data_IF_679749677190
#
_entry.id   IF_679749677190
#
_cell.length_a   1.000
_cell.length_b   1.000
_cell.length_c   1.000
_cell.angle_alpha   90.00
_cell.angle_beta   90.00
_cell.angle_gamma   90.00
#
_symmetry.space_group_name_H-M   'P 1'
#
loop_
_entity.id
_entity.type
_entity.pdbx_description
1 polymer ?
#
# COMPACT_ATOMS: atom_id res chain seq x y z
N UNK A 1 -47.58 70.56 32.86
CA UNK A 1 -46.52 70.43 33.44
C UNK A 1 -45.56 70.87 33.31
N UNK A 2 -44.64 72.08 32.93
CA UNK A 2 -43.01 72.32 32.87
C UNK A 2 -42.82 72.67 34.48
N UNK A 3 -42.17 72.01 34.69
CA UNK A 3 -40.62 73.23 34.25
C UNK A 3 -39.52 72.63 34.10
N UNK A 4 -38.65 72.85 32.89
CA UNK A 4 -37.33 74.23 33.09
C UNK A 4 -35.84 74.12 33.58
N UNK A 5 -35.17 74.73 33.46
CA UNK A 5 -33.93 74.30 33.16
C UNK A 5 -33.07 74.58 34.33
N UNK A 6 -31.80 74.47 34.33
CA UNK A 6 -30.31 75.10 34.64
C UNK A 6 -29.32 74.98 34.57
N UNK A 7 -28.95 75.35 33.57
CA UNK A 7 -27.27 75.53 33.70
C UNK A 7 -26.58 76.72 34.61
N UNK A 8 -25.64 76.42 35.55
CA UNK A 8 -24.21 77.09 34.53
C UNK A 8 -22.63 77.09 34.70
N UNK A 9 -21.87 77.36 33.37
CA UNK A 9 -20.83 77.77 33.70
C UNK A 9 -19.99 78.17 34.45
N UNK A 10 -18.31 78.66 34.62
CA UNK A 10 -17.38 78.62 33.72
C UNK A 10 -15.70 77.94 33.99
N UNK A 11 -14.85 78.49 33.34
CA UNK A 11 -13.77 78.19 33.96
C UNK A 11 -12.60 78.17 32.05
N UNK A 12 -12.63 79.35 31.76
CA UNK A 12 -11.81 80.01 30.64
C UNK A 12 -9.94 80.32 31.25
N UNK A 13 -8.97 79.90 30.91
CA UNK A 13 -7.93 81.01 30.30
C UNK A 13 -6.54 80.71 30.64
N UNK A 14 -5.83 80.48 29.43
CA UNK A 14 -4.51 80.82 29.03
C UNK A 14 -3.40 81.14 29.94
N UNK A 15 -2.37 80.55 29.60
CA UNK A 15 -1.19 81.18 29.86
C UNK A 15 -0.19 80.57 29.43
N UNK A 16 0.88 81.45 28.54
CA UNK A 16 2.48 81.05 27.88
C UNK A 16 3.25 81.28 29.28
N UNK A 17 3.93 80.70 29.39
CA UNK A 17 5.54 81.16 30.21
C UNK A 17 7.06 80.40 29.39
N UNK A 18 7.12 80.60 28.74
CA UNK A 18 8.73 79.92 29.09
C UNK A 18 9.62 80.30 29.88
N UNK A 19 10.27 79.37 30.61
CA UNK A 19 11.31 79.73 31.33
C UNK A 19 12.30 78.43 31.52
N UNK A 20 13.45 78.86 30.60
CA UNK A 20 14.76 78.58 30.34
C UNK A 20 15.01 78.70 32.19
N UNK A 21 15.45 77.47 32.71
CA UNK A 21 16.67 76.99 33.64
C UNK A 21 17.57 75.79 33.70
N UNK A 22 18.64 76.17 33.71
CA UNK A 22 19.80 75.10 33.10
C UNK A 22 19.96 74.06 34.29
N UNK A 23 20.64 73.01 33.56
CA UNK A 23 21.52 71.89 33.74
C UNK A 23 21.42 71.39 35.10
N UNK A 24 21.27 69.79 34.98
CA UNK A 24 22.20 69.02 35.76
C UNK A 24 22.57 67.80 34.97
N UNK A 25 23.77 67.49 35.04
CA UNK A 25 24.16 66.34 33.62
C UNK A 25 23.73 64.34 34.52
N UNK A 26 23.15 63.73 33.72
CA UNK A 26 22.88 62.47 34.23
C UNK A 26 22.28 61.56 32.46
N UNK A 27 23.63 60.74 31.94
CA UNK A 27 23.26 60.33 30.98
C UNK A 27 22.41 58.97 31.11
N UNK A 28 22.24 57.75 30.31
CA UNK A 28 21.46 58.29 29.21
C UNK A 28 20.29 56.84 29.21
N UNK A 29 18.81 57.17 29.71
CA UNK A 29 17.75 56.72 29.50
C UNK A 29 17.39 56.70 28.17
N UNK A 30 18.05 56.26 27.17
CA UNK A 30 17.55 56.33 25.48
C UNK A 30 18.55 55.08 25.35
N UNK A 31 17.94 54.00 25.55
CA UNK A 31 18.21 52.28 24.72
C UNK A 31 16.83 51.61 24.99
N UNK A 32 15.58 52.07 25.47
CA UNK A 32 14.37 50.99 26.01
C UNK A 32 13.59 51.16 24.76
N UNK A 33 13.82 51.98 24.15
CA UNK A 33 12.34 52.35 22.90
C UNK A 33 12.85 51.65 21.38
N UNK A 34 14.37 51.99 21.35
CA UNK A 34 15.42 51.46 20.11
C UNK A 34 15.17 49.90 20.47
N UNK A 35 15.46 49.25 21.81
CA UNK A 35 15.51 47.74 21.66
C UNK A 35 13.86 47.24 21.35
N UNK A 36 12.83 47.30 21.75
CA UNK A 36 11.07 47.48 21.79
C UNK A 36 11.52 47.30 20.40
N UNK A 37 11.48 48.42 19.94
CA UNK A 37 11.14 48.23 17.98
C UNK A 37 11.95 47.40 17.34
N UNK A 38 12.78 47.02 17.45
CA UNK A 38 14.34 46.28 17.15
C UNK A 38 13.95 44.59 17.64
N UNK A 39 13.03 44.16 19.13
CA UNK A 39 12.73 43.11 19.41
C UNK A 39 11.25 42.93 18.81
N UNK A 40 10.35 44.24 18.36
CA UNK A 40 9.14 43.60 17.68
C UNK A 40 9.60 43.67 16.14
N UNK A 41 10.50 44.24 15.01
CA UNK A 41 10.58 43.93 13.95
C UNK A 41 11.71 42.34 13.92
N UNK A 42 11.90 41.97 15.00
CA UNK A 42 13.27 40.34 14.87
C UNK A 42 12.35 39.73 14.91
N UNK A 43 11.01 39.63 15.54
CA UNK A 43 10.00 38.95 16.28
C UNK A 43 8.92 39.02 14.85
N UNK A 44 8.77 40.11 14.27
CA UNK A 44 7.95 40.16 12.92
C UNK A 44 8.14 39.73 11.86
N UNK A 45 9.60 39.79 11.45
CA UNK A 45 10.22 38.63 10.67
C UNK A 45 10.65 37.53 10.75
N UNK A 46 10.73 37.11 12.16
CA UNK A 46 10.18 35.77 13.20
C UNK A 46 9.02 35.07 12.50
N UNK A 47 8.34 35.96 12.79
CA UNK A 47 6.90 35.42 12.26
C UNK A 47 6.76 35.31 10.99
N UNK A 48 7.16 36.09 10.44
CA UNK A 48 7.00 36.02 8.90
C UNK A 48 7.40 34.92 8.10
N UNK A 49 8.81 34.21 8.77
CA UNK A 49 9.96 33.82 8.45
C UNK A 49 8.81 32.26 8.87
N UNK A 50 8.04 31.99 9.25
CA UNK A 50 6.96 30.85 10.02
C UNK A 50 6.39 30.72 9.12
N UNK A 51 6.11 31.23 8.08
CA UNK A 51 4.43 31.56 7.06
C UNK A 51 5.22 30.66 6.08
N UNK A 52 6.37 30.63 5.47
CA UNK A 52 6.77 29.57 4.30
C UNK A 52 7.07 27.97 4.95
N UNK A 53 6.30 27.69 6.29
CA UNK A 53 5.82 26.30 5.74
C UNK A 53 4.97 25.60 4.49
N UNK A 54 5.91 25.71 3.39
CA UNK A 54 5.56 24.89 2.37
C UNK A 54 4.94 23.75 2.66
N UNK A 55 3.80 23.20 3.58
CA UNK A 55 2.77 22.45 4.02
C UNK A 55 3.22 20.80 2.57
N UNK A 56 3.77 20.16 3.06
CA UNK A 56 4.27 19.02 2.26
C UNK A 56 2.62 17.83 2.26
N UNK A 57 2.03 17.72 1.23
CA UNK A 57 0.86 16.96 1.13
C UNK A 57 1.24 15.89 0.74
N UNK A 58 1.28 14.94 1.98
CA UNK A 58 1.88 14.17 2.00
C UNK A 58 0.52 13.00 1.11
N UNK A 59 1.14 13.10 -0.53
CA UNK A 59 -0.03 12.12 -1.29
C UNK A 59 -0.09 10.37 -0.61
N UNK A 60 -1.13 10.12 -1.06
CA UNK A 60 -1.46 8.74 -0.18
C UNK A 60 -1.46 8.06 -1.55
N UNK A 61 -0.26 7.45 -1.49
CA UNK A 61 0.38 6.79 -2.47
C UNK A 61 -0.73 5.50 -3.10
N UNK A 62 -1.58 5.23 -3.46
CA UNK A 62 -2.46 3.82 -3.61
C UNK A 62 -1.61 2.66 -4.43
N UNK A 63 -1.19 1.45 -3.59
CA UNK A 63 -0.53 0.25 -4.01
C UNK A 63 -1.53 -0.68 -4.59
N UNK A 64 -1.43 -0.94 -5.88
CA UNK A 64 -1.94 -2.25 -6.29
C UNK A 64 -1.09 -2.92 -6.64
N UNK A 65 -1.42 -4.40 -7.31
CA UNK A 65 -1.05 -5.49 -7.47
C UNK A 65 -0.78 -6.12 -8.93
N UNK A 66 0.02 -6.28 -9.63
CA UNK A 66 -0.07 -7.41 -10.99
C UNK A 66 -1.02 -8.60 -10.97
N UNK A 67 -2.17 -8.53 -11.73
CA UNK A 67 -3.03 -9.44 -11.73
C UNK A 67 -3.43 -10.59 -13.17
N UNK A 68 -2.58 -10.17 -13.92
CA UNK A 68 -2.18 -11.30 -15.30
C UNK A 68 -1.06 -12.56 -15.07
N UNK A 69 -2.19 -13.62 -15.08
CA UNK A 69 -0.63 -14.00 -14.72
C UNK A 69 0.69 -14.14 -15.47
N UNK A 70 0.38 -14.41 -17.20
CA UNK A 70 1.85 -14.57 -17.68
C UNK A 70 2.91 -12.85 -17.24
N UNK A 71 2.14 -11.79 -16.47
CA UNK A 71 2.78 -11.00 -16.51
C UNK A 71 2.15 -9.72 -16.93
N UNK A 72 1.79 -8.66 -16.46
CA UNK A 72 1.25 -7.03 -17.28
C UNK A 72 2.30 -5.97 -17.73
N UNK A 73 1.94 -5.59 -19.14
CA UNK A 73 2.97 -4.97 -19.94
C UNK A 73 2.99 -3.83 -19.37
N UNK A 74 4.09 -3.24 -18.95
CA UNK A 74 3.96 -1.57 -18.86
C UNK A 74 4.37 -0.76 -20.07
N UNK A 75 3.54 0.07 -20.54
CA UNK A 75 3.25 0.69 -21.85
C UNK A 75 3.97 1.89 -21.63
N UNK A 76 4.33 2.51 -22.79
CA UNK A 76 4.82 4.22 -22.74
C UNK A 76 3.58 5.20 -23.23
N UNK A 77 2.52 4.61 -23.76
CA UNK A 77 1.10 5.30 -23.49
C UNK A 77 -0.18 4.53 -23.61
N UNK A 78 -1.32 4.98 -22.82
CA UNK A 78 -2.16 4.50 -22.48
C UNK A 78 -3.34 4.11 -23.20
N UNK A 79 -2.22 2.99 -24.37
CA UNK A 79 -2.70 2.57 -25.61
C UNK A 79 -2.43 1.19 -25.53
N UNK A 80 -3.18 -0.18 -25.91
CA UNK A 80 -2.37 -1.17 -26.77
C UNK A 80 -1.63 -1.40 -27.78
N UNK A 81 -1.37 -0.31 -28.40
CA UNK A 81 0.01 0.10 -29.37
C UNK A 81 1.04 0.64 -28.58
N UNK A 82 1.01 1.58 -27.45
CA UNK A 82 2.14 1.76 -26.76
C UNK A 82 3.31 1.24 -27.04
N UNK A 83 4.48 1.27 -26.92
CA UNK A 83 5.81 0.80 -26.59
C UNK A 83 5.88 -0.05 -24.81
N UNK A 84 6.49 -1.15 -25.33
CA UNK A 84 6.67 -1.56 -24.03
C UNK A 84 7.60 -1.34 -23.38
N UNK A 85 7.62 -0.78 -22.28
CA UNK A 85 8.62 -0.17 -21.39
C UNK A 85 9.12 -1.16 -20.34
N UNK A 86 8.19 -2.31 -19.76
CA UNK A 86 8.45 -3.24 -18.52
C UNK A 86 7.10 -4.10 -19.06
N UNK A 87 7.63 -5.12 -17.80
CA UNK A 87 6.61 -6.31 -17.39
C UNK A 87 6.45 -6.41 -16.08
N UNK A 88 5.32 -6.44 -15.42
CA UNK A 88 5.05 -6.17 -13.57
C UNK A 88 5.27 -7.75 -13.78
N UNK A 89 4.94 -8.48 -12.69
CA UNK A 89 5.25 -9.70 -12.72
C UNK A 89 3.52 -10.30 -11.60
N UNK A 90 2.95 -11.19 -11.84
CA UNK A 90 1.49 -11.48 -11.08
C UNK A 90 2.27 -11.31 -9.37
N UNK A 91 1.26 -10.44 -8.76
CA UNK A 91 1.30 -10.06 -7.09
C UNK A 91 2.04 -9.47 -7.16
N UNK A 92 2.96 -8.64 -8.25
CA UNK A 92 3.91 -7.81 -7.85
C UNK A 92 3.15 -6.08 -7.32
N UNK A 93 3.71 -5.71 -6.48
CA UNK A 93 3.21 -4.67 -5.95
C UNK A 93 3.63 -3.34 -6.73
N UNK A 94 2.79 -2.82 -7.19
CA UNK A 94 2.72 -1.20 -8.09
C UNK A 94 2.27 -0.11 -7.54
N UNK A 95 2.96 1.19 -7.51
CA UNK A 95 2.65 2.37 -6.70
C UNK A 95 1.48 3.24 -8.49
N UNK A 96 0.52 3.91 -7.82
CA UNK A 96 -0.68 4.22 -8.50
C UNK A 96 0.03 5.98 -8.80
N UNK A 97 0.03 6.22 -9.62
CA UNK A 97 0.17 7.68 -10.15
C UNK A 97 -0.78 8.61 -10.70
N UNK A 98 -1.72 7.94 -11.37
CA UNK A 98 -2.11 8.35 -12.34
C UNK A 98 -3.37 7.46 -12.80
N UNK A 99 -5.05 8.06 -13.17
CA UNK A 99 -6.13 7.43 -13.89
C UNK A 99 -6.45 7.98 -14.68
N UNK A 100 -6.60 7.82 -15.53
CA UNK A 100 -7.78 8.43 -17.00
C UNK A 100 -9.11 8.03 -16.69
N UNK A 101 -9.91 8.80 -16.67
CA UNK A 101 -11.63 8.40 -16.52
C UNK A 101 -12.38 7.22 -17.15
N UNK A 102 -11.84 7.67 -18.84
CA UNK A 102 -12.09 6.73 -19.18
C UNK A 102 -12.10 5.42 -18.86
N UNK A 103 -13.55 4.44 -19.33
CA UNK A 103 -13.28 2.81 -18.97
C UNK A 103 -13.19 2.10 -20.34
N UNK A 104 -12.24 1.66 -20.65
CA UNK A 104 -12.57 0.47 -21.57
C UNK A 104 -12.52 -0.82 -21.52
N UNK A 105 -13.35 -1.27 -22.36
CA UNK A 105 -12.85 -3.48 -22.46
C UNK A 105 -11.67 -3.74 -23.38
N UNK A 106 -11.05 -4.17 -22.63
CA UNK A 106 -10.05 -4.92 -23.48
C UNK A 106 -9.69 -6.42 -22.72
N UNK A 107 -10.05 -7.71 -23.67
CA UNK A 107 -9.57 -8.74 -23.51
C UNK A 107 -10.91 -9.56 -22.59
N UNK A 108 -12.23 -8.85 -22.49
CA UNK A 108 -13.26 -9.19 -21.73
C UNK A 108 -13.33 -8.44 -19.97
N UNK A 109 -12.49 -7.96 -19.99
CA UNK A 109 -11.98 -6.89 -18.74
C UNK A 109 -12.21 -5.23 -18.69
N UNK A 110 -13.17 -5.35 -18.06
CA UNK A 110 -13.27 -3.67 -18.47
C UNK A 110 -12.53 -3.09 -17.22
N UNK A 111 -11.65 -1.86 -17.50
CA UNK A 111 -11.07 -1.20 -16.26
C UNK A 111 -10.37 0.16 -17.34
N UNK A 112 -9.52 1.26 -16.60
CA UNK A 112 -9.03 2.50 -16.87
C UNK A 112 -7.67 2.54 -16.90
N UNK A 113 -6.93 3.27 -18.00
CA UNK A 113 -5.86 3.15 -18.11
C UNK A 113 -4.99 4.02 -17.00
N UNK A 114 -4.02 3.29 -16.29
CA UNK A 114 -3.76 3.41 -14.75
C UNK A 114 -2.15 4.10 -15.55
N UNK A 115 -1.48 5.41 -14.80
CA UNK A 115 0.15 5.26 -14.92
C UNK A 115 0.68 4.75 -13.35
N UNK A 116 1.50 4.03 -13.28
CA UNK A 116 2.21 3.40 -12.22
C UNK A 116 3.82 3.59 -11.82
N UNK A 117 4.20 3.65 -11.09
CA UNK A 117 5.63 3.11 -10.65
C UNK A 117 5.77 1.92 -10.63
N UNK A 118 6.95 1.50 -11.30
CA UNK A 118 7.75 -0.04 -10.70
C UNK A 118 9.00 -0.33 -10.82
N UNK A 119 9.56 -0.03 -9.56
CA UNK A 119 10.66 -0.21 -9.59
C UNK A 119 11.39 1.45 -10.17
N UNK A 120 12.65 1.06 -10.96
CA UNK A 120 13.17 1.98 -11.99
C UNK A 120 12.07 2.49 -13.39
N UNK A 121 10.98 2.04 -13.56
CA UNK A 121 9.99 2.25 -14.65
C UNK A 121 8.90 2.85 -14.21
N UNK A 122 8.44 3.82 -15.06
CA UNK A 122 7.04 4.42 -15.12
C UNK A 122 5.89 3.98 -16.50
N UNK A 123 5.24 4.40 -15.88
CA UNK A 123 4.61 3.97 -17.48
C UNK A 123 2.63 3.66 -17.05
N UNK A 124 1.91 3.14 -18.48
CA UNK A 124 0.57 3.11 -18.49
C UNK A 124 0.42 1.37 -18.65
N UNK A 125 -0.34 1.34 -17.54
CA UNK A 125 -0.85 -0.37 -18.00
C UNK A 125 -2.58 0.06 -17.98
N UNK A 126 -3.05 -1.40 -18.56
CA UNK A 126 -4.51 -1.33 -18.39
C UNK A 126 -5.37 -1.91 -16.70
N UNK A 127 -5.77 -0.87 -15.85
CA UNK A 127 -6.17 -0.94 -14.93
C UNK A 127 -7.25 -1.86 -14.65
N UNK A 128 -7.58 -2.38 -15.70
CA UNK A 128 -8.50 -4.36 -15.70
C UNK A 128 -7.74 -5.45 -15.75
N UNK A 129 -6.25 -5.06 -15.18
CA UNK A 129 -5.47 -6.53 -14.87
C UNK A 129 -4.76 -5.81 -13.61
N UNK A 130 -5.29 -4.98 -13.07
CA UNK A 130 -4.53 -4.41 -11.59
C UNK A 130 -5.57 -5.26 -10.45
N UNK A 131 -5.08 -6.09 -9.29
CA UNK A 131 -5.74 -6.50 -8.38
C UNK A 131 -5.74 -5.33 -7.22
N UNK A 132 -6.68 -4.48 -6.36
CA UNK A 132 -6.55 -4.11 -5.34
C UNK A 132 -5.90 -4.82 -4.17
N UNK A 133 -6.38 -6.02 -3.99
CA UNK A 133 -5.60 -6.61 -2.69
C UNK A 133 -4.14 -7.96 -3.86
N UNK A 134 -3.20 -7.81 -3.13
CA UNK A 134 -2.20 -8.73 -3.28
C UNK A 134 -3.35 -10.52 -3.72
N UNK A 135 -3.22 -10.48 -4.57
CA UNK A 135 -3.69 -12.22 -5.17
C UNK A 135 -3.01 -13.24 -3.88
N UNK A 136 -4.28 -13.94 -3.49
CA UNK A 136 -4.45 -14.86 -2.37
C UNK A 136 -2.83 -15.35 -2.73
N UNK A 137 -2.40 -15.67 -2.24
CA UNK A 137 -0.69 -16.73 -2.18
C UNK A 137 -0.87 -17.72 -2.58
N UNK A 138 -0.96 -18.29 -4.07
CA UNK A 138 -0.49 -19.26 -3.86
C UNK A 138 0.92 -19.00 -3.68
N UNK A 139 0.84 -19.81 -2.79
CA UNK A 139 2.39 -20.25 -1.92
C UNK A 139 3.75 -20.48 -3.42
N UNK A 140 4.89 -19.49 -4.10
CA UNK A 140 5.38 -19.05 -4.17
C UNK A 140 6.53 -20.13 -2.44
N UNK A 141 6.09 -21.20 -2.06
CA UNK A 141 7.32 -22.29 -2.15
C UNK A 141 8.56 -22.00 -2.98
N UNK A 142 9.21 -20.76 -2.98
CA UNK A 142 10.57 -20.59 -3.17
C UNK A 142 11.59 -20.83 -1.97
N UNK A 143 11.12 -22.02 -1.65
CA UNK A 143 11.46 -22.85 -0.32
C UNK A 143 13.07 -23.54 -0.67
N UNK A 144 13.71 -22.49 -1.04
CA UNK A 144 15.51 -22.88 -1.21
C UNK A 144 15.60 -24.42 -1.57
N UNK A 145 15.58 -24.78 -3.06
CA UNK A 145 16.31 -25.62 -3.10
C UNK A 145 17.70 -26.23 -2.93
N UNK A 146 17.51 -26.42 -1.65
CA UNK A 146 18.80 -26.96 -1.56
C UNK A 146 18.73 -28.65 -0.57
N UNK A 147 18.28 -29.41 -1.49
CA UNK A 147 18.38 -30.64 -1.27
C UNK A 147 17.48 -31.24 -0.02
N UNK A 148 16.77 -30.43 0.34
CA UNK A 148 15.71 -30.29 2.06
C UNK A 148 14.26 -31.87 0.83
N UNK A 149 14.33 -32.71 0.08
CA UNK A 149 13.35 -33.63 -0.35
C UNK A 149 13.02 -34.12 0.72
N UNK A 150 11.69 -34.70 0.87
CA UNK A 150 11.11 -35.18 1.66
C UNK A 150 11.13 -36.47 0.86
N UNK A 151 10.65 -37.75 2.16
CA UNK A 151 10.67 -38.92 1.85
C UNK A 151 8.85 -39.32 1.96
N UNK A 152 8.32 -39.94 0.92
CA UNK A 152 7.19 -40.31 1.11
C UNK A 152 7.11 -41.55 2.06
N UNK A 153 6.71 -41.35 3.17
CA UNK A 153 5.85 -42.39 3.92
C UNK A 153 4.95 -43.25 3.60
N UNK A 154 4.05 -42.90 3.18
CA UNK A 154 2.55 -43.56 3.15
C UNK A 154 1.58 -42.94 1.92
N UNK A 155 1.14 -43.44 1.48
CA UNK A 155 0.24 -43.39 0.20
C UNK A 155 -0.94 -44.36 0.30
N UNK A 156 -1.85 -43.11 0.13
CA UNK A 156 -3.40 -44.29 0.96
C UNK A 156 -4.39 -43.73 -0.68
N UNK A 157 -5.20 -44.14 -1.19
CA UNK A 157 -6.13 -43.92 -2.11
C UNK A 157 -7.31 -44.01 -1.42
N UNK A 158 -7.73 -43.10 -0.78
CA UNK A 158 -9.26 -42.45 -0.30
C UNK A 158 -10.35 -41.59 -0.99
N UNK A 159 -11.51 -41.63 -0.53
CA UNK A 159 -12.44 -41.34 -1.01
C UNK A 159 -12.36 -40.01 -1.94
N UNK A 160 -11.91 -38.68 -1.74
CA UNK A 160 -11.87 -37.31 -2.04
C UNK A 160 -10.33 -37.49 -2.92
N UNK A 161 -9.25 -38.27 -2.84
CA UNK A 161 -7.97 -38.01 -3.77
C UNK A 161 -6.79 -39.14 -2.79
N UNK A 162 -5.72 -38.85 -3.23
CA UNK A 162 -4.54 -39.66 -2.87
C UNK A 162 -4.25 -38.72 -1.22
N UNK A 163 -3.89 -39.63 -0.74
CA UNK A 163 -3.19 -38.85 0.81
C UNK A 163 -1.81 -39.82 0.76
N UNK A 164 -1.13 -38.45 0.88
CA UNK A 164 0.47 -38.73 1.03
C UNK A 164 1.57 -38.29 2.15
N UNK A 165 1.38 -38.79 2.94
CA UNK A 165 2.26 -38.32 3.99
C UNK A 165 3.70 -38.08 3.66
N UNK A 166 4.22 -37.24 3.97
CA UNK A 166 5.82 -36.44 4.02
C UNK A 166 6.29 -36.39 4.78
N UNK A 167 7.30 -36.77 5.18
CA UNK A 167 8.66 -37.12 6.03
C UNK A 167 9.48 -36.19 5.55
N UNK A 168 9.93 -34.71 6.26
CA UNK A 168 11.09 -33.77 6.21
C UNK A 168 12.10 -33.98 6.86
N UNK A 169 13.58 -34.03 5.90
CA UNK A 169 14.67 -33.80 6.89
C UNK A 169 15.09 -33.32 8.05
N UNK A 170 14.16 -32.37 8.76
CA UNK A 170 13.92 -32.12 10.28
C UNK A 170 12.68 -32.63 10.77
N UNK A 171 12.52 -33.47 10.49
CA UNK A 171 11.70 -34.62 11.58
C UNK A 171 10.14 -33.91 11.39
N UNK A 172 10.11 -33.64 10.71
CA UNK A 172 8.39 -32.71 10.29
C UNK A 172 7.64 -33.83 9.09
N UNK A 173 6.82 -34.45 9.93
CA UNK A 173 5.78 -35.04 8.80
C UNK A 173 4.32 -33.91 8.78
N UNK A 174 4.22 -33.97 7.57
CA UNK A 174 3.37 -33.35 6.99
C UNK A 174 2.45 -33.97 6.27
N UNK A 175 0.98 -34.26 5.97
CA UNK A 175 0.29 -35.29 5.04
C UNK A 175 -0.99 -33.99 4.06
N UNK A 176 -0.57 -34.64 3.11
CA UNK A 176 -0.80 -33.90 1.41
C UNK A 176 -2.17 -34.81 1.29
N UNK A 177 -3.18 -33.61 0.43
CA UNK A 177 -3.96 -34.20 -0.28
C UNK A 177 -3.22 -34.24 -1.88
N UNK A 178 -3.37 -35.34 -3.01
CA UNK A 178 -3.34 -35.04 -4.89
C UNK A 178 -4.04 -36.02 -5.59
N UNK A 179 -3.87 -35.59 -6.72
CA UNK A 179 -4.62 -36.28 -7.31
C UNK A 179 -4.79 -38.13 -7.39
N UNK A 180 -5.53 -38.78 -7.37
CA UNK A 180 -5.45 -39.78 -7.32
C UNK A 180 -4.58 -41.49 -8.30
N UNK A 181 -4.41 -40.33 -9.24
CA UNK A 181 -2.85 -41.03 -10.66
C UNK A 181 -1.60 -41.06 -8.98
N UNK A 182 -1.05 -40.00 -8.37
CA UNK A 182 -0.18 -39.98 -8.15
C UNK A 182 0.12 -41.50 -6.68
N UNK A 183 -1.35 -41.95 -6.30
CA UNK A 183 -1.01 -43.13 -5.33
C UNK A 183 -0.51 -44.10 -5.94
N UNK A 184 -0.55 -44.20 -8.03
CA UNK A 184 -0.31 -45.32 -8.38
C UNK A 184 1.29 -45.35 -8.95
N UNK A 185 1.95 -43.41 -8.51
CA UNK A 185 3.19 -43.88 -8.91
C UNK A 185 4.14 -44.66 -7.77
N UNK A 186 5.22 -44.98 -8.20
CA UNK A 186 6.06 -46.04 -7.74
C UNK A 186 7.12 -45.11 -6.52
N UNK A 187 6.64 -44.13 -5.70
CA UNK A 187 7.33 -43.37 -5.09
C UNK A 187 7.55 -43.10 -3.41
N UNK A 188 6.60 -44.34 -2.96
CA UNK A 188 6.71 -44.92 -1.63
C UNK A 188 8.30 -45.21 -0.93
N UNK A 189 8.67 -44.94 -0.01
CA UNK A 189 10.05 -44.54 0.29
C UNK A 189 10.96 -44.13 0.03
N UNK A 190 10.91 -43.53 -1.24
CA UNK A 190 11.74 -42.23 -2.58
C UNK A 190 11.82 -40.55 -1.71
N UNK A 191 12.90 -40.31 -1.39
CA UNK A 191 13.25 -38.78 -1.88
C UNK A 191 12.29 -38.58 -2.95
N UNK A 192 11.24 -37.32 -2.61
CA UNK A 192 10.20 -37.11 -3.59
C UNK A 192 10.84 -35.00 -3.83
N UNK A 193 10.74 -34.85 -5.47
CA UNK A 193 10.25 -33.32 -5.65
C UNK A 193 8.67 -33.40 -6.30
N UNK A 194 8.34 -32.98 -5.91
CA UNK A 194 6.78 -32.00 -5.84
C UNK A 194 5.91 -30.86 -6.39
N UNK A 195 4.93 -30.82 -7.45
CA UNK A 195 4.17 -29.24 -7.11
C UNK A 195 3.30 -29.45 -6.32
N UNK A 196 2.86 -28.00 -5.73
CA UNK A 196 1.56 -27.74 -5.63
C UNK A 196 0.68 -26.82 -5.97
N UNK A 197 -0.40 -27.57 -6.29
CA UNK A 197 -1.92 -26.52 -6.96
C UNK A 197 -2.88 -26.59 -6.11
N UNK A 198 -3.68 -26.21 -6.74
CA UNK A 198 -5.18 -26.29 -6.05
C UNK A 198 -6.19 -26.67 -6.88
N UNK A 199 -7.12 -27.44 -6.03
CA UNK A 199 -8.15 -28.46 -6.70
C UNK A 199 -9.52 -28.25 -6.35
N UNK A 200 -10.62 -28.14 -6.66
CA UNK A 200 -11.53 -28.53 -6.35
C UNK A 200 -12.13 -29.70 -5.56
N UNK A 201 -12.62 -29.84 -4.40
CA UNK A 201 -13.06 -31.01 -3.97
C UNK A 201 -14.80 -30.84 -3.72
N UNK A 202 -15.71 -31.84 -3.45
CA UNK A 202 -16.71 -31.68 -3.01
C UNK A 202 -16.83 -30.96 -1.51
N UNK A 203 -17.46 -29.87 -1.60
CA UNK A 203 -17.44 -29.14 -0.49
C UNK A 203 -18.42 -30.19 0.84
N UNK A 204 -18.08 -29.85 2.03
CA UNK A 204 -18.78 -30.02 3.33
C UNK A 204 -20.14 -30.19 3.50
N UNK A 205 -20.54 -28.55 2.65
CA UNK A 205 -21.85 -29.03 2.96
C UNK A 205 -22.42 -29.80 1.69
N UNK A 206 -22.18 -30.91 0.99
CA UNK A 206 -22.20 -31.59 0.17
C UNK A 206 -22.79 -32.55 1.02
N UNK A 207 -21.82 -33.34 2.54
CA UNK A 207 -22.41 -34.53 3.28
C UNK A 207 -22.21 -35.79 2.55
N UNK A 208 -21.18 -36.02 1.47
CA UNK A 208 -21.10 -36.86 0.70
C UNK A 208 -21.66 -37.21 -0.64
N UNK A 209 -23.16 -36.11 -1.10
CA UNK A 209 -24.23 -36.52 -1.80
C UNK A 209 -23.46 -36.04 -3.28
N UNK A 210 -23.34 -37.09 -4.03
CA UNK A 210 -22.78 -36.93 -5.68
C UNK A 210 -23.12 -36.34 -6.85
N UNK A 211 -24.67 -35.34 -6.62
CA UNK A 211 -25.46 -34.60 -6.90
C UNK A 211 -24.77 -33.44 -6.77
N UNK A 212 -24.35 -32.88 -5.62
CA UNK A 212 -24.10 -31.68 -4.94
C UNK A 212 -22.90 -31.13 -6.24
N UNK A 213 -23.82 -29.90 -6.55
CA UNK A 213 -22.64 -28.78 -7.27
C UNK A 213 -21.70 -28.14 -6.51
N UNK A 214 -21.88 -27.91 -4.96
CA UNK A 214 -20.76 -27.10 -4.29
C UNK A 214 -19.48 -27.70 -3.96
N UNK A 215 -18.81 -26.86 -4.33
CA UNK A 215 -16.92 -27.25 -4.48
C UNK A 215 -16.49 -26.22 -3.57
N UNK A 216 -15.11 -26.93 -2.71
CA UNK A 216 -14.24 -26.25 -1.91
C UNK A 216 -13.04 -26.49 -2.71
N UNK A 217 -12.53 -24.92 -2.99
CA UNK A 217 -10.92 -25.18 -3.43
C UNK A 217 -10.14 -25.87 -2.04
N UNK A 218 -8.88 -27.07 -2.36
CA UNK A 218 -7.66 -26.99 -1.76
C UNK A 218 -6.52 -27.15 -2.22
N UNK A 219 -5.77 -26.94 -1.29
CA UNK A 219 -4.05 -27.07 -1.50
C UNK A 219 -3.82 -28.79 -2.12
N UNK A 220 -3.39 -29.08 -2.90
CA UNK A 220 -2.89 -30.49 -3.39
C UNK A 220 -1.46 -30.35 -4.15
N UNK A 221 -1.37 -31.81 -4.06
CA UNK A 221 0.07 -32.01 -5.02
C UNK A 221 -0.52 -32.65 -6.48
N UNK A 222 0.36 -31.35 -7.50
CA UNK A 222 -0.40 -32.13 -8.37
C UNK A 222 0.89 -32.84 -8.97
N UNK A 223 1.77 -32.68 -8.99
CA UNK A 223 3.00 -33.96 -9.32
C UNK A 223 4.15 -33.89 -8.44
N UNK A 224 4.14 -35.71 -8.56
CA UNK A 224 5.43 -35.94 -7.28
C UNK A 224 6.29 -36.51 -8.52
N UNK A 225 7.43 -36.60 -7.69
CA UNK A 225 8.24 -37.01 -8.57
C UNK A 225 9.66 -38.34 -7.50
N UNK A 226 10.32 -39.08 -7.82
CA UNK A 226 11.10 -39.57 -6.77
C UNK A 226 12.67 -38.77 -7.57
N UNK A 227 13.28 -38.67 -6.48
CA UNK A 227 14.60 -37.61 -6.85
C UNK A 227 15.78 -38.98 -6.95
N UNK A 228 16.48 -38.99 -8.29
CA UNK A 228 17.35 -39.75 -8.75
C UNK A 228 18.77 -39.61 -7.69
#
# INVERSE_FOLDING_TARGET
MTPEASFPEPGNRKTNASLHVCAWPVKPFLDFFTMLRKVILLNLVLLLSLSLHCTEEKETTITLYGGAPSGLIIRSEPSTSGEKLGLIKYGDPVTVLEQKEEILTIQDKKGKWTRIGYGNVQGWVFGGFLLANPPAQEAKKDEKDQGNHPTVTSLQAGDVGCYVDLKYPDGKTETWYANFDVCDEPVLNKKVKFTRGKGNVLADSCEGDPECQDTKEVDMIETITAVK
#
